data_IF_275838962061
#
_entry.id   IF_275838962061
#
_cell.length_a   1.000
_cell.length_b   1.000
_cell.length_c   1.000
_cell.angle_alpha   90.00
_cell.angle_beta   90.00
_cell.angle_gamma   90.00
#
_symmetry.space_group_name_H-M   'P 1'
#
loop_
_entity.id
_entity.type
_entity.pdbx_description
1 polymer ?
#
# COMPACT_ATOMS: atom_id res chain seq x y z
N UNK A 1 0.02 -4.42 -2.75
CA UNK A 1 -1.02 -4.24 -3.26
C UNK A 1 -1.36 -5.55 -4.09
N UNK A 2 -2.44 -5.73 -4.59
CA UNK A 2 -3.19 -7.12 -5.34
C UNK A 2 -3.25 -6.88 -7.18
N UNK A 3 -3.11 -8.24 -7.45
CA UNK A 3 -3.32 -7.77 -8.86
C UNK A 3 -4.48 -7.44 -9.38
N UNK A 4 -5.71 -7.53 -8.75
CA UNK A 4 -6.81 -6.49 -8.96
C UNK A 4 -6.60 -5.19 -8.64
N UNK A 5 -5.98 -4.58 -7.91
CA UNK A 5 -5.59 -2.92 -7.82
C UNK A 5 -4.91 -2.87 -8.86
N UNK A 6 -4.17 -3.47 -9.34
CA UNK A 6 -2.98 -3.33 -10.85
C UNK A 6 -3.84 -3.18 -11.77
N UNK A 7 -5.16 -3.99 -11.92
CA UNK A 7 -5.88 -3.68 -13.30
C UNK A 7 -6.68 -2.51 -13.23
N UNK A 8 -7.79 -2.07 -11.96
CA UNK A 8 -8.35 -1.33 -11.55
C UNK A 8 -7.44 0.11 -11.97
N UNK A 9 -6.07 0.07 -11.91
CA UNK A 9 -5.22 1.29 -11.47
C UNK A 9 -4.56 1.57 -13.49
N UNK A 10 -4.38 0.49 -13.54
CA UNK A 10 -4.69 0.89 -15.70
C UNK A 10 -6.04 1.12 -16.13
N UNK A 11 -6.67 0.79 -15.98
CA UNK A 11 -8.17 0.93 -16.54
C UNK A 11 -8.64 2.53 -15.63
N UNK A 12 -8.43 2.84 -14.28
CA UNK A 12 -8.69 4.36 -13.98
C UNK A 12 -8.03 5.37 -14.44
N UNK A 13 -6.65 4.63 -14.85
CA UNK A 13 -5.37 5.64 -15.76
C UNK A 13 -5.92 6.20 -16.71
N UNK A 14 -6.47 5.15 -17.53
CA UNK A 14 -6.50 5.20 -18.78
C UNK A 14 -7.74 5.94 -19.22
N UNK A 15 -8.96 5.99 -18.87
CA UNK A 15 -9.90 6.67 -18.65
C UNK A 15 -9.64 8.28 -18.21
N UNK A 16 -8.65 8.66 -17.24
CA UNK A 16 -8.16 9.67 -16.69
C UNK A 16 -7.25 10.61 -17.61
N UNK A 17 -6.60 9.74 -18.79
CA UNK A 17 -5.40 10.42 -19.36
C UNK A 17 -5.24 10.21 -20.92
N UNK A 18 -6.68 9.09 -21.25
CA UNK A 18 -6.14 8.51 -22.53
C UNK A 18 -5.03 7.31 -22.90
N UNK A 19 -3.93 7.16 -21.27
CA UNK A 19 -2.91 6.90 -21.41
C UNK A 19 -3.19 4.94 -20.97
N UNK A 20 -2.68 4.13 -21.90
CA UNK A 20 -2.35 2.74 -21.11
C UNK A 20 -1.18 2.50 -20.60
N UNK A 21 -0.94 1.72 -19.96
CA UNK A 21 -0.01 1.20 -18.94
C UNK A 21 0.23 0.05 -18.45
N UNK A 22 1.16 -0.57 -18.98
CA UNK A 22 1.21 -2.03 -18.33
C UNK A 22 1.13 -2.08 -16.86
N UNK A 23 0.54 -3.36 -16.48
CA UNK A 23 0.52 -3.37 -14.82
C UNK A 23 1.81 -3.75 -14.71
N UNK A 24 3.04 -4.13 -15.10
CA UNK A 24 4.86 -3.74 -14.48
C UNK A 24 5.08 -2.21 -14.41
N UNK A 25 4.77 -1.40 -15.96
CA UNK A 25 4.83 0.01 -15.59
C UNK A 25 4.58 0.43 -14.23
N UNK A 26 2.94 0.46 -14.04
CA UNK A 26 2.34 0.82 -12.73
C UNK A 26 2.96 0.18 -11.15
N UNK A 27 3.40 -0.74 -11.20
CA UNK A 27 4.35 -1.57 -10.35
C UNK A 27 5.51 -0.67 -10.14
N UNK A 28 6.22 -0.89 -11.13
CA UNK A 28 7.09 -0.04 -11.08
C UNK A 28 7.27 1.16 -10.54
N UNK A 29 6.00 2.26 -11.11
CA UNK A 29 6.27 3.30 -10.74
C UNK A 29 5.58 3.59 -9.16
N UNK A 30 4.96 2.86 -8.71
CA UNK A 30 3.92 2.78 -7.09
C UNK A 30 5.62 2.59 -6.31
N UNK A 31 6.46 1.45 -6.82
CA UNK A 31 7.90 1.48 -5.78
C UNK A 31 8.88 2.48 -5.75
N UNK A 32 8.67 3.15 -7.23
CA UNK A 32 9.46 4.31 -7.09
C UNK A 32 8.77 5.39 -6.33
N UNK A 33 7.64 5.32 -6.27
CA UNK A 33 6.91 6.43 -5.31
C UNK A 33 6.96 6.30 -3.49
N UNK A 34 6.94 4.98 -3.52
CA UNK A 34 6.90 4.18 -1.92
C UNK A 34 8.50 4.53 -1.70
N UNK A 35 9.66 4.20 -2.54
CA UNK A 35 11.03 4.50 -2.27
C UNK A 35 11.22 6.08 -1.94
N UNK A 36 10.83 6.84 -2.87
CA UNK A 36 11.05 8.37 -2.85
C UNK A 36 10.29 8.96 -1.40
N UNK A 37 9.59 8.15 -0.80
CA UNK A 37 8.60 8.60 0.24
C UNK A 37 9.54 7.69 1.54
N UNK A 38 9.89 6.67 1.68
CA UNK A 38 10.97 6.02 2.78
C UNK A 38 11.97 6.93 2.87
N UNK A 39 12.46 7.13 1.50
CA UNK A 39 13.70 7.96 1.61
C UNK A 39 13.52 9.32 1.99
N UNK A 40 12.71 9.70 1.89
CA UNK A 40 12.51 10.98 2.45
C UNK A 40 11.94 10.77 3.96
N UNK A 41 11.17 9.69 4.50
CA UNK A 41 11.33 9.76 6.18
C UNK A 41 12.52 9.41 6.64
N UNK A 42 13.21 8.48 6.16
CA UNK A 42 14.83 8.38 6.66
C UNK A 42 15.47 9.60 6.63
N UNK A 43 15.96 10.54 5.60
CA UNK A 43 16.55 11.70 5.49
C UNK A 43 16.25 12.67 6.69
N UNK A 44 14.61 12.81 6.69
CA UNK A 44 14.38 13.84 7.93
C UNK A 44 14.60 13.00 9.62
N UNK A 45 15.23 12.24 9.46
CA UNK A 45 15.59 11.01 11.05
C UNK A 45 16.96 11.10 11.23
N UNK A 46 17.95 11.94 10.27
CA UNK A 46 19.31 11.80 10.34
C UNK A 46 19.25 13.36 11.30
N UNK A 47 20.25 12.78 12.34
CA UNK A 47 20.73 13.77 13.15
C UNK A 47 22.26 14.03 13.22
N UNK A 48 22.40 14.99 13.09
CA UNK A 48 23.93 15.91 12.72
C UNK A 48 24.09 16.55 11.50
N UNK A 49 23.14 16.49 10.65
CA UNK A 49 22.69 17.07 9.19
C UNK A 49 22.11 18.11 9.79
N UNK A 50 22.54 19.49 9.26
CA UNK A 50 21.36 20.85 8.71
C UNK A 50 20.06 20.69 8.52
N UNK A 51 19.25 21.76 8.72
CA UNK A 51 18.19 21.91 8.04
C UNK A 51 17.60 23.21 7.84
N UNK A 52 17.06 22.94 6.63
CA UNK A 52 16.57 24.58 5.91
C UNK A 52 15.46 24.26 4.84
N UNK A 53 14.69 25.01 4.68
CA UNK A 53 13.25 24.81 3.96
C UNK A 53 12.48 23.30 4.16
N UNK A 54 12.38 23.01 5.10
CA UNK A 54 11.39 21.84 5.49
C UNK A 54 12.90 20.21 4.55
N UNK A 55 13.61 20.44 4.58
CA UNK A 55 14.70 19.17 4.15
C UNK A 55 16.00 19.17 4.39
N UNK A 56 17.15 18.30 4.56
CA UNK A 56 18.26 18.39 5.16
C UNK A 56 19.13 18.87 4.26
N UNK A 57 20.13 19.73 4.76
CA UNK A 57 21.03 20.45 4.08
C UNK A 57 22.77 19.19 4.52
N UNK A 58 23.04 18.84 3.44
CA UNK A 58 24.14 17.48 3.57
C UNK A 58 25.11 18.01 2.20
N UNK A 59 25.96 17.61 1.86
CA UNK A 59 27.55 18.15 0.94
C UNK A 59 26.73 17.07 0.09
N UNK A 60 27.96 17.22 -0.83
CA UNK A 60 27.75 16.68 -2.20
C UNK A 60 27.61 15.44 -2.31
N UNK A 61 28.62 14.78 -1.38
CA UNK A 61 29.05 13.14 -1.19
C UNK A 61 27.90 12.05 -0.34
N UNK A 62 27.34 12.84 0.76
CA UNK A 62 26.18 12.57 1.31
C UNK A 62 25.21 12.01 -0.24
N UNK A 63 24.62 12.99 -0.47
CA UNK A 63 24.08 13.09 -1.83
C UNK A 63 24.15 12.00 -2.92
N UNK A 64 25.08 12.17 -3.41
CA UNK A 64 26.17 11.06 -3.93
C UNK A 64 25.66 9.64 -3.88
N UNK A 65 26.04 9.52 -2.49
CA UNK A 65 26.37 8.37 -2.03
C UNK A 65 24.53 8.12 -1.94
N UNK A 66 24.02 8.76 -1.24
CA UNK A 66 22.77 8.14 -0.82
C UNK A 66 21.63 8.08 -2.11
N UNK A 67 21.60 8.80 -2.97
CA UNK A 67 21.07 9.14 -4.36
C UNK A 67 21.45 8.03 -5.52
N UNK A 68 22.66 7.31 -5.51
CA UNK A 68 22.72 6.64 -6.95
C UNK A 68 21.76 5.84 -7.24
N UNK A 69 21.47 6.00 -8.51
CA UNK A 69 20.61 5.03 -9.05
C UNK A 69 19.29 5.80 -9.51
N UNK A 70 18.98 6.81 -8.27
CA UNK A 70 17.57 7.34 -7.89
C UNK A 70 17.77 8.84 -8.25
N UNK A 71 18.12 9.39 -9.52
CA UNK A 71 17.33 10.66 -9.93
C UNK A 71 16.63 11.32 -9.05
N UNK A 72 15.25 11.00 -8.80
CA UNK A 72 13.84 11.81 -8.14
C UNK A 72 14.37 11.98 -7.08
N UNK A 73 15.21 10.99 -6.51
CA UNK A 73 15.56 11.49 -4.68
C UNK A 73 16.80 12.75 -4.37
N UNK A 74 17.23 13.38 -5.85
CA UNK A 74 18.33 14.28 -5.93
C UNK A 74 17.29 15.96 -5.54
N UNK A 75 15.71 15.51 -6.21
CA UNK A 75 15.00 16.51 -6.31
C UNK A 75 15.09 17.04 -4.67
N UNK A 76 15.08 16.10 -3.85
CA UNK A 76 14.86 16.33 -1.98
C UNK A 76 15.67 17.27 -1.49
N UNK A 77 17.07 17.84 -2.39
CA UNK A 77 17.84 18.89 -1.48
C UNK A 77 17.63 19.76 -2.04
N UNK A 78 16.05 20.54 -2.51
CA UNK A 78 15.45 21.39 -2.71
C UNK A 78 14.05 21.58 -1.89
N UNK A 79 13.90 20.69 -0.88
CA UNK A 79 12.67 20.35 -0.95
C UNK A 79 11.94 19.59 -0.48
N UNK A 80 10.74 19.33 0.63
CA UNK A 80 9.76 18.12 0.23
C UNK A 80 9.07 17.56 -1.16
N UNK A 81 9.08 15.99 -1.57
CA UNK A 81 8.24 15.71 -2.60
C UNK A 81 6.91 16.50 -3.16
N UNK A 82 6.81 16.85 -4.17
CA UNK A 82 6.00 17.71 -4.66
C UNK A 82 4.62 17.09 -4.67
N UNK A 83 3.86 16.11 -4.01
CA UNK A 83 2.70 15.38 -3.30
C UNK A 83 2.87 14.61 -2.07
N UNK A 84 3.60 15.37 -1.45
CA UNK A 84 4.05 14.30 -0.39
C UNK A 84 2.65 14.67 0.70
N UNK A 85 1.91 14.76 0.93
CA UNK A 85 0.89 14.73 1.57
C UNK A 85 -0.14 13.02 1.00
N UNK A 86 -0.35 12.86 -0.18
CA UNK A 86 -0.56 12.17 -0.89
C UNK A 86 0.32 10.66 -0.96
N UNK A 87 1.90 10.90 -0.53
CA UNK A 87 2.55 9.80 -0.20
C UNK A 87 1.93 9.00 1.02
N UNK A 88 2.37 10.89 2.05
CA UNK A 88 1.82 10.41 3.21
C UNK A 88 0.56 9.46 3.37
N UNK A 89 -0.74 9.75 3.10
CA UNK A 89 -1.79 9.14 3.04
C UNK A 89 -1.68 7.76 2.54
N UNK A 90 -0.92 7.41 1.19
CA UNK A 90 -0.39 5.84 0.90
C UNK A 90 0.34 5.06 1.22
N UNK A 91 1.04 5.88 2.12
CA UNK A 91 2.80 4.93 2.43
C UNK A 91 2.77 5.05 4.06
N UNK A 92 1.96 6.17 4.39
CA UNK A 92 2.37 5.88 5.89
C UNK A 92 2.39 4.77 7.05
N UNK A 93 1.25 3.93 7.27
CA UNK A 93 1.31 2.86 7.31
C UNK A 93 1.40 1.47 6.48
N UNK A 94 2.53 1.82 5.53
CA UNK A 94 3.18 0.69 5.13
C UNK A 94 4.55 0.94 4.48
N UNK A 95 5.41 2.26 4.86
CA UNK A 95 6.65 2.40 5.18
C UNK A 95 7.77 2.04 5.82
N UNK A 96 7.87 1.11 6.27
CA UNK A 96 9.13 0.60 7.38
C UNK A 96 10.37 1.53 7.11
N UNK A 97 10.85 1.95 8.04
CA UNK A 97 11.60 3.39 8.06
C UNK A 97 13.22 3.25 6.97
N UNK A 98 13.63 1.94 6.43
CA UNK A 98 14.83 1.71 6.15
C UNK A 98 16.07 1.24 6.81
N UNK A 99 15.89 1.17 8.37
CA UNK A 99 16.45 1.38 9.41
C UNK A 99 17.74 -0.03 9.53
N UNK A 100 16.82 -0.98 8.73
CA UNK A 100 17.92 -1.98 8.70
C UNK A 100 18.61 -2.89 7.18
N UNK A 101 18.45 -1.88 6.06
CA UNK A 101 18.78 -2.40 5.26
C UNK A 101 20.80 -1.98 5.23
N UNK A 102 21.45 -3.08 5.99
CA UNK A 102 22.78 -2.96 5.95
C UNK A 102 22.82 -3.75 4.49
N UNK A 103 23.57 -2.47 3.79
CA UNK A 103 23.65 -3.87 2.29
C UNK A 103 25.55 -4.72 2.10
N UNK A 104 25.30 -6.24 2.31
CA UNK A 104 26.36 -7.22 2.94
C UNK A 104 27.36 -6.91 1.65
N UNK A 105 28.85 -6.63 2.13
CA UNK A 105 29.78 -6.31 1.52
C UNK A 105 30.39 -7.75 0.98
N UNK A 106 31.08 -7.35 -0.36
CA UNK A 106 32.06 -8.09 -1.19
C UNK A 106 31.99 -10.04 -0.82
N UNK A 107 31.99 -10.72 -1.71
CA UNK A 107 32.85 -11.48 -2.64
C UNK A 107 33.99 -11.34 -3.55
N UNK A 108 35.02 -11.21 -3.28
CA UNK A 108 36.06 -10.83 -4.40
C UNK A 108 36.08 -12.34 -5.09
N UNK A 109 35.90 -13.31 -6.74
CA UNK A 109 37.06 -13.68 -7.08
C UNK A 109 36.87 -13.36 -8.71
N UNK A 110 38.15 -13.74 -9.28
CA UNK A 110 38.49 -13.49 -10.62
C UNK A 110 38.02 -14.70 -11.46
N UNK A 111 38.30 -14.61 -12.46
CA UNK A 111 38.35 -15.68 -13.79
C UNK A 111 37.25 -16.48 -14.50
N UNK A 112 36.90 -16.52 -15.69
CA UNK A 112 37.32 -17.11 -16.32
C UNK A 112 37.19 -16.55 -17.81
N UNK A 113 38.33 -17.13 -18.90
CA UNK A 113 37.76 -16.70 -20.19
C UNK A 113 36.70 -17.41 -20.99
N UNK A 114 36.48 -16.52 -22.45
CA UNK A 114 35.56 -17.63 -23.49
C UNK A 114 36.33 -16.78 -24.86
N UNK A 115 36.52 -16.95 -25.68
CA UNK A 115 37.84 -16.53 -26.94
C UNK A 115 37.31 -16.65 -28.09
N UNK A 116 38.12 -16.12 -29.00
CA UNK A 116 37.53 -16.20 -30.51
C UNK A 116 36.79 -15.25 -31.50
N UNK A 117 37.30 -14.64 -32.29
CA UNK A 117 38.22 -14.12 -32.87
C UNK A 117 38.63 -13.65 -33.95
N UNK A 118 39.62 -12.79 -34.40
CA UNK A 118 39.89 -12.14 -35.63
C UNK A 118 40.65 -11.12 -35.67
N UNK A 119 42.02 -10.91 -35.79
CA UNK A 119 43.02 -9.94 -35.70
C UNK A 119 43.18 -9.65 -37.70
N UNK A 120 43.17 -8.02 -37.71
CA UNK A 120 43.25 -7.19 -39.08
C UNK A 120 43.95 -5.91 -38.68
N UNK A 121 45.16 -5.55 -38.66
CA UNK A 121 45.83 -4.23 -37.96
C UNK A 121 45.61 -3.38 -39.44
N UNK A 122 45.94 -2.13 -39.11
CA UNK A 122 46.74 -1.14 -39.14
C UNK A 122 45.86 -0.02 -40.37
N UNK A 123 45.50 1.46 -40.40
CA UNK A 123 45.96 3.00 -41.07
C UNK A 123 45.04 3.19 -41.76
N UNK A 124 45.26 4.54 -41.24
CA UNK A 124 45.56 5.78 -42.16
C UNK A 124 44.38 5.96 -43.17
N UNK A 125 43.06 7.07 -42.72
CA UNK A 125 42.55 7.73 -44.06
C UNK A 125 41.42 8.73 -43.61
N UNK A 126 41.55 9.80 -43.78
CA UNK A 126 40.71 10.94 -43.64
C UNK A 126 40.85 11.80 -44.93
N UNK A 127 39.68 12.99 -45.07
CA UNK A 127 38.58 13.54 -44.44
C UNK A 127 37.67 14.27 -45.40
N UNK A 128 36.50 14.25 -44.25
CA UNK A 128 35.18 15.48 -44.45
C UNK A 128 34.22 14.93 -45.36
N UNK A 129 32.77 15.35 -45.66
CA UNK A 129 32.38 16.80 -45.54
C UNK A 129 30.94 16.24 -45.38
N UNK A 130 30.07 17.60 -44.45
CA UNK A 130 28.79 18.10 -43.83
C UNK A 130 27.93 17.42 -43.79
N UNK A 131 26.62 17.81 -43.14
CA UNK A 131 26.53 18.86 -42.49
C UNK A 131 25.33 18.40 -41.16
N UNK A 132 24.73 19.56 -40.06
CA UNK A 132 24.75 20.75 -40.56
C UNK A 132 23.13 21.26 -39.89
N UNK A 133 23.69 22.48 -39.10
CA UNK A 133 22.53 23.40 -38.26
C UNK A 133 22.54 22.41 -36.49
N UNK A 134 21.82 23.31 -35.78
CA UNK A 134 21.37 24.80 -35.78
C UNK A 134 21.61 25.21 -34.19
N UNK A 135 22.33 26.29 -34.32
CA UNK A 135 22.48 27.44 -33.31
C UNK A 135 21.14 28.38 -32.73
N UNK A 136 21.17 28.88 -31.30
CA UNK A 136 20.87 29.83 -30.51
C UNK A 136 20.79 29.87 -29.46
N UNK A 137 21.27 31.00 -28.88
CA UNK A 137 21.11 31.26 -27.34
C UNK A 137 19.91 32.61 -27.53
N UNK A 138 19.46 32.86 -26.48
CA UNK A 138 18.48 34.19 -26.15
C UNK A 138 18.02 34.24 -24.63
N UNK A 139 18.66 35.55 -24.20
CA UNK A 139 17.87 35.91 -22.46
C UNK A 139 16.91 36.47 -22.91
N UNK A 140 15.64 36.55 -22.02
CA UNK A 140 14.65 36.76 -21.91
C UNK A 140 13.50 37.09 -20.67
N UNK A 141 13.84 38.39 -20.05
CA UNK A 141 12.57 38.66 -18.95
C UNK A 141 12.23 37.94 -17.66
N UNK A 142 12.22 38.09 -16.36
CA UNK A 142 11.42 37.89 -15.53
C UNK A 142 9.59 38.07 -15.28
N UNK A 143 9.55 37.15 -15.10
CA UNK A 143 7.80 37.01 -15.42
C UNK A 143 7.56 35.99 -14.43
N UNK A 144 6.53 36.52 -12.99
CA UNK A 144 6.41 36.11 -11.79
C UNK A 144 4.89 34.85 -12.36
N UNK A 145 4.92 33.73 -12.78
CA UNK A 145 3.94 32.87 -12.67
C UNK A 145 3.75 31.99 -11.61
N UNK A 146 2.35 32.18 -10.69
CA UNK A 146 2.05 31.94 -9.92
C UNK A 146 2.25 29.92 -10.00
N UNK A 147 2.64 29.29 -9.39
CA UNK A 147 3.60 28.07 -8.99
C UNK A 147 1.67 27.02 -9.19
N UNK A 148 0.93 27.31 -10.35
CA UNK A 148 -0.36 26.67 -10.61
C UNK A 148 0.22 24.77 -10.34
N UNK A 149 0.20 24.19 -9.11
CA UNK A 149 0.49 22.78 -9.05
C UNK A 149 -0.24 21.99 -9.81
N UNK A 150 0.90 21.50 -10.67
CA UNK A 150 0.96 20.15 -11.42
C UNK A 150 0.56 19.19 -10.39
N UNK A 151 -0.55 18.84 -10.43
CA UNK A 151 -0.66 17.53 -9.67
C UNK A 151 -0.44 16.30 -10.74
N UNK A 152 -0.02 15.27 -10.98
CA UNK A 152 0.79 14.67 -11.68
C UNK A 152 -0.23 13.72 -12.01
N UNK A 153 -1.14 13.44 -12.81
CA UNK A 153 -2.46 12.82 -13.20
C UNK A 153 -2.04 11.18 -12.25
N UNK A 154 -1.11 10.29 -12.28
CA UNK A 154 -0.33 9.44 -12.24
C UNK A 154 -0.69 9.22 -10.60
N UNK A 155 -0.48 10.32 -9.69
CA UNK A 155 -0.49 10.04 -8.14
C UNK A 155 -1.91 10.51 -7.95
N UNK A 156 -2.59 11.69 -8.69
CA UNK A 156 -4.08 11.99 -8.27
C UNK A 156 -4.93 10.39 -8.43
N UNK A 157 -4.39 10.03 -9.32
CA UNK A 157 -5.10 8.65 -10.07
C UNK A 157 -4.79 6.89 -8.63
N UNK A 158 -3.46 7.54 -8.66
CA UNK A 158 -3.48 6.28 -7.53
C UNK A 158 -3.91 6.08 -6.02
N UNK A 159 -3.57 7.29 -5.56
CA UNK A 159 -4.39 7.83 -4.56
C UNK A 159 -5.66 7.56 -4.55
N UNK A 160 -6.72 8.14 -5.04
CA UNK A 160 -7.94 7.85 -6.39
C UNK A 160 -8.41 6.38 -5.53
N UNK A 161 -7.52 5.52 -5.92
CA UNK A 161 -7.50 3.97 -5.83
C UNK A 161 -7.38 3.36 -4.72
N UNK A 162 -6.09 3.73 -4.15
CA UNK A 162 -6.38 3.63 -2.97
C UNK A 162 -7.18 3.76 -1.84
N UNK A 163 -7.77 4.64 -1.64
CA UNK A 163 -9.03 4.84 -1.14
C UNK A 163 -10.31 4.33 -1.53
N UNK A 164 -10.74 3.87 -2.60
CA UNK A 164 -11.57 2.77 -3.47
C UNK A 164 -10.80 1.30 -2.74
N UNK A 165 -9.86 1.04 -2.87
CA UNK A 165 -9.17 0.20 -2.28
C UNK A 165 -9.44 -0.29 -0.64
N UNK A 166 -9.41 0.55 0.19
CA UNK A 166 -9.43 0.71 1.13
C UNK A 166 -10.99 0.75 1.98
N UNK A 167 -11.48 1.31 1.06
CA UNK A 167 -13.28 1.35 1.42
C UNK A 167 -13.83 -0.34 0.92
N UNK A 168 -13.26 -0.89 0.02
CA UNK A 168 -13.67 -2.42 -0.52
C UNK A 168 -13.15 -3.18 0.52
N UNK A 169 -11.50 -3.08 1.49
CA UNK A 169 -11.61 -3.97 2.26
C UNK A 169 -12.11 -4.04 3.11
N UNK A 170 -12.97 -3.07 3.85
CA UNK A 170 -13.84 -2.37 4.84
C UNK A 170 -15.03 -3.34 4.40
N UNK A 171 -15.50 -3.21 3.31
CA UNK A 171 -16.69 -3.70 3.18
C UNK A 171 -16.46 -5.84 2.73
N UNK A 172 -15.36 -6.04 2.39
CA UNK A 172 -15.16 -7.35 2.19
C UNK A 172 -15.20 -8.13 4.02
N UNK A 173 -14.40 -6.87 4.94
CA UNK A 173 -14.48 -7.43 6.28
C UNK A 173 -15.63 -7.89 7.07
N UNK A 174 -16.78 -6.55 6.79
CA UNK A 174 -18.04 -6.27 6.85
C UNK A 174 -18.89 -7.75 6.37
N UNK A 175 -18.72 -8.17 5.34
CA UNK A 175 -19.28 -9.27 4.71
C UNK A 175 -19.07 -10.65 5.35
N UNK A 176 -17.42 -10.77 5.32
CA UNK A 176 -16.90 -12.02 6.42
C UNK A 176 -17.33 -11.90 7.77
N UNK A 177 -17.71 -11.07 8.60
CA UNK A 177 -18.23 -10.86 10.10
C UNK A 177 -19.07 -11.13 9.94
N UNK A 178 -20.61 -10.73 8.78
CA UNK A 178 -21.91 -11.02 8.64
C UNK A 178 -21.71 -12.48 8.06
N UNK A 179 -21.29 -13.01 7.53
CA UNK A 179 -21.35 -14.37 7.38
C UNK A 179 -20.74 -15.50 8.51
N UNK A 180 -19.53 -15.19 9.69
CA UNK A 180 -19.46 -16.09 10.54
C UNK A 180 -20.40 -15.39 11.86
N UNK A 181 -21.09 -14.48 11.82
CA UNK A 181 -22.18 -14.17 12.27
C UNK A 181 -23.39 -14.79 12.81
N UNK A 182 -24.05 -15.30 11.45
CA UNK A 182 -25.09 -15.93 10.78
C UNK A 182 -25.11 -17.68 11.20
N UNK A 183 -23.59 -18.08 11.19
CA UNK A 183 -23.06 -19.54 11.04
C UNK A 183 -23.19 -19.11 12.64
N UNK A 184 -22.23 -18.65 13.20
CA UNK A 184 -22.77 -18.45 14.92
C UNK A 184 -23.72 -18.74 14.96
N UNK A 185 -24.96 -18.09 14.78
CA UNK A 185 -26.62 -18.03 15.12
C UNK A 185 -26.62 -19.12 15.11
N UNK A 186 -26.76 -19.92 13.44
CA UNK A 186 -27.25 -21.08 12.90
C UNK A 186 -26.78 -21.96 13.92
N UNK A 187 -25.70 -22.31 14.32
CA UNK A 187 -24.67 -23.26 15.18
C UNK A 187 -25.70 -23.20 16.86
N UNK A 188 -25.87 -22.07 17.37
CA UNK A 188 -26.22 -21.94 18.78
C UNK A 188 -27.77 -22.18 18.63
N UNK A 189 -28.70 -21.85 17.42
CA UNK A 189 -30.43 -22.70 17.71
C UNK A 189 -30.27 -23.81 17.09
N UNK A 190 -29.43 -24.70 16.27
CA UNK A 190 -29.53 -25.89 16.52
C UNK A 190 -29.24 -26.72 17.42
N UNK A 191 -28.05 -25.87 18.85
CA UNK A 191 -27.64 -26.77 19.93
C UNK A 191 -29.26 -26.35 20.75
N UNK A 192 -29.81 -25.32 20.94
CA UNK A 192 -31.09 -25.33 21.29
C UNK A 192 -32.32 -25.82 21.19
N UNK A 193 -32.44 -26.43 20.23
CA UNK A 193 -32.76 -28.05 19.36
C UNK A 193 -32.39 -29.13 20.34
N UNK A 194 -31.47 -29.06 20.22
CA UNK A 194 -30.69 -30.52 20.70
C UNK A 194 -30.72 -30.23 22.12
N UNK A 195 -31.15 -29.29 22.67
CA UNK A 195 -30.97 -29.19 24.17
C UNK A 195 -32.37 -29.29 24.83
N UNK A 196 -33.68 -29.63 23.82
CA UNK A 196 -34.77 -30.09 24.51
C UNK A 196 -35.43 -28.71 24.68
N UNK A 197 -35.32 -28.06 24.02
CA UNK A 197 -36.05 -26.72 23.31
C UNK A 197 -36.49 -26.31 21.88
N UNK A 198 -37.59 -27.54 21.76
CA UNK A 198 -37.82 -27.65 20.13
C UNK A 198 -38.69 -26.18 19.75
N UNK A 199 -38.88 -25.99 18.46
CA UNK A 199 -39.16 -24.97 17.56
C UNK A 199 -40.60 -24.87 18.07
N UNK A 200 -41.05 -23.21 18.10
CA UNK A 200 -42.10 -23.15 18.77
C UNK A 200 -41.97 -22.91 20.67
N UNK A 201 -41.47 -23.42 21.17
CA UNK A 201 -41.44 -23.31 22.41
C UNK A 201 -40.43 -21.87 23.11
N UNK A 202 -41.05 -21.22 24.53
CA UNK A 202 -40.49 -20.11 24.93
C UNK A 202 -39.10 -20.07 24.89
N UNK A 203 -38.28 -20.94 25.61
CA UNK A 203 -37.35 -20.64 25.14
C UNK A 203 -36.27 -21.02 24.00
N UNK A 204 -36.98 -21.65 23.01
CA UNK A 204 -36.47 -21.51 21.58
C UNK A 204 -37.02 -19.65 20.75
N UNK A 205 -38.10 -19.37 21.55
CA UNK A 205 -38.13 -17.71 21.33
C UNK A 205 -37.42 -17.37 21.89
N UNK A 206 -37.19 -17.25 23.32
CA UNK A 206 -35.68 -16.45 23.99
C UNK A 206 -34.33 -16.92 23.38
N UNK A 207 -34.28 -18.05 22.88
CA UNK A 207 -32.86 -18.10 22.58
C UNK A 207 -32.78 -16.88 21.26
N UNK A 208 -33.71 -17.10 19.96
CA UNK A 208 -33.37 -15.89 19.18
C UNK A 208 -33.29 -14.96 19.04
N UNK A 209 -33.82 -14.02 20.42
CA UNK A 209 -33.75 -12.34 21.00
C UNK A 209 -32.19 -12.63 21.58
N UNK A 210 -31.76 -13.54 22.45
CA UNK A 210 -30.48 -13.43 23.46
C UNK A 210 -29.55 -13.83 21.73
N UNK A 211 -29.28 -14.44 21.24
CA UNK A 211 -28.45 -15.14 20.47
C UNK A 211 -28.34 -13.63 19.08
N UNK A 212 -28.86 -12.69 19.02
CA UNK A 212 -28.43 -11.83 18.16
C UNK A 212 -26.91 -10.89 19.06
N UNK A 213 -26.86 -10.91 19.95
CA UNK A 213 -25.43 -10.62 21.09
C UNK A 213 -24.52 -11.78 21.21
N UNK A 214 -23.46 -11.66 20.66
CA UNK A 214 -22.62 -12.46 20.35
C UNK A 214 -22.16 -12.51 21.19
N UNK A 215 -21.87 -12.37 22.94
CA UNK A 215 -21.59 -12.60 23.75
C UNK A 215 -22.50 -13.79 24.82
N UNK A 216 -23.75 -13.56 24.21
CA UNK A 216 -24.78 -14.32 24.70
C UNK A 216 -24.77 -15.72 24.03
N UNK A 217 -24.29 -15.46 22.87
CA UNK A 217 -23.51 -16.67 21.94
C UNK A 217 -22.57 -18.10 22.70
N UNK A 218 -21.38 -16.91 23.32
CA UNK A 218 -20.19 -17.46 23.17
C UNK A 218 -20.38 -18.49 24.68
N UNK A 219 -21.38 -17.46 25.85
CA UNK A 219 -21.81 -17.86 27.14
C UNK A 219 -22.43 -19.01 26.87
N UNK A 220 -23.33 -19.64 26.02
CA UNK A 220 -24.11 -20.31 25.69
C UNK A 220 -22.90 -21.39 25.23
N UNK A 221 -22.17 -21.12 24.01
CA UNK A 221 -21.33 -22.51 23.69
C UNK A 221 -20.11 -22.71 25.21
N UNK A 222 -19.84 -21.96 26.35
CA UNK A 222 -19.33 -22.15 27.18
C UNK A 222 -20.22 -23.22 27.91
N UNK A 223 -21.56 -23.35 27.65
CA UNK A 223 -22.29 -24.64 28.57
C UNK A 223 -21.98 -26.05 27.35
N UNK A 224 -21.15 -26.86 28.27
CA UNK A 224 -21.02 -28.35 27.52
C UNK A 224 -22.16 -28.91 27.67
N UNK A 225 -22.84 -28.91 28.69
CA UNK A 225 -24.10 -29.61 29.03
C UNK A 225 -25.56 -29.21 28.23
N UNK A 226 -26.14 -30.61 28.13
CA UNK A 226 -27.63 -29.89 27.49
C UNK A 226 -28.85 -29.47 28.58
N UNK A 227 -28.58 -30.23 29.68
CA UNK A 227 -29.54 -29.59 30.55
C UNK A 227 -29.27 -28.40 31.40
N UNK A 228 -27.79 -27.87 31.56
CA UNK A 228 -27.15 -26.84 31.47
C UNK A 228 -27.99 -25.95 30.75
N UNK A 229 -27.65 -25.92 29.33
CA UNK A 229 -27.93 -24.78 28.47
C UNK A 229 -29.56 -24.73 28.06
N UNK A 230 -30.39 -25.65 28.47
CA UNK A 230 -31.96 -25.70 28.87
C UNK A 230 -32.68 -25.13 30.12
N UNK A 231 -31.66 -25.20 31.15
CA UNK A 231 -31.78 -24.61 32.56
C UNK A 231 -31.02 -23.20 32.79
N UNK A 232 -29.82 -23.01 31.58
CA UNK A 232 -29.91 -21.25 31.46
C UNK A 232 -30.95 -20.42 30.33
N UNK A 233 -31.60 -21.60 29.30
CA UNK A 233 -32.57 -20.38 28.94
C UNK A 233 -33.99 -20.86 29.50
N UNK A 234 -33.99 -21.44 30.34
CA UNK A 234 -35.70 -21.46 31.32
C UNK A 234 -35.20 -20.40 32.35
N UNK A 235 -34.49 -20.05 32.99
CA UNK A 235 -33.71 -18.83 33.97
C UNK A 235 -34.30 -17.63 33.16
N UNK A 236 -33.42 -17.33 32.02
CA UNK A 236 -33.81 -16.55 30.86
C UNK A 236 -35.04 -16.03 30.51
N UNK A 237 -36.05 -17.02 30.29
CA UNK A 237 -37.74 -17.01 30.31
C UNK A 237 -37.99 -16.44 31.62
N UNK A 238 -37.48 -16.94 32.92
CA UNK A 238 -38.68 -16.46 33.83
C UNK A 238 -37.86 -15.10 34.14
N UNK A 239 -36.54 -14.38 34.06
CA UNK A 239 -36.05 -13.25 34.03
C UNK A 239 -36.88 -11.93 32.99
N UNK A 240 -37.37 -12.81 32.14
CA UNK A 240 -38.32 -12.11 30.80
C UNK A 240 -39.65 -12.06 31.21
N UNK A 241 -39.98 -12.72 32.16
CA UNK A 241 -41.67 -12.86 32.80
C UNK A 241 -42.21 -13.95 31.62
N UNK A 242 -41.56 -14.86 31.01
CA UNK A 242 -42.09 -15.59 29.80
C UNK A 242 -42.78 -16.80 30.58
N UNK A 243 -43.35 -17.46 32.07
CA UNK A 243 -43.68 -18.18 32.75
C UNK A 243 -44.54 -17.13 33.90
#
# INVERSE_FOLDING_TARGET
MTARGYKNIAEKFYQSTGLRHSKTQLKNRWDQLKGLYSFWLWLNKQTGLGQANGTVVADDDFWRRHTKGHSEWKKLRHGPPEFLEQLQEMFEHTAVDGSSSCVPGQHIDDHDKGDQGGVGDRNGGSPKITNGLKRRTSTGTCATNPRKKSKSPMVRIMKGIWDTMQANSSIAQKVIQGQLMAESIKKAMKLVVECGAPEGSVEHFVASQLFVKPEMREIFFTITTPEGRLNWLKRWCQLKKMY
#
